data_IF_252020129354
#
_entry.id   IF_252020129354
#
_cell.length_a   1.000
_cell.length_b   1.000
_cell.length_c   1.000
_cell.angle_alpha   90.00
_cell.angle_beta   90.00
_cell.angle_gamma   90.00
#
_symmetry.space_group_name_H-M   'P 1'
#
loop_
_entity.id
_entity.type
_entity.pdbx_description
1 polymer ?
#
# COMPACT_ATOMS: atom_id res chain seq x y z
N UNK A 1 -0.98 21.10 -19.12
CA UNK A 1 -2.22 19.71 -19.86
C UNK A 1 -1.60 18.57 -18.68
N UNK A 2 -2.89 18.07 -18.37
CA UNK A 2 -2.88 17.06 -17.00
C UNK A 2 -3.38 15.84 -17.72
N UNK A 3 -2.31 14.91 -16.95
CA UNK A 3 -2.37 13.32 -17.44
C UNK A 3 -2.84 12.55 -16.05
N UNK A 4 -3.77 11.63 -16.23
CA UNK A 4 -3.75 10.25 -15.27
C UNK A 4 -4.12 9.46 -15.85
N UNK A 5 -3.58 8.51 -15.14
CA UNK A 5 -3.42 6.69 -15.36
C UNK A 5 -4.77 6.26 -14.88
N UNK A 6 -5.54 5.47 -15.65
CA UNK A 6 -6.38 4.92 -14.88
C UNK A 6 -6.34 3.14 -15.01
N UNK A 7 -5.22 2.75 -15.39
CA UNK A 7 -4.79 1.24 -15.27
C UNK A 7 -3.46 1.16 -14.10
N UNK A 8 -2.17 0.42 -15.21
CA UNK A 8 -1.34 0.30 -14.10
C UNK A 8 -0.07 1.15 -13.84
N UNK A 9 -0.69 2.39 -13.06
CA UNK A 9 0.37 3.45 -12.64
C UNK A 9 1.43 2.73 -11.93
N UNK A 10 1.52 2.04 -11.26
CA UNK A 10 2.64 1.43 -10.39
C UNK A 10 3.29 0.46 -11.04
N UNK A 11 4.72 0.72 -10.74
CA UNK A 11 5.76 -0.90 -10.63
C UNK A 11 6.45 -1.33 -9.37
N UNK A 12 5.75 -2.40 -9.12
CA UNK A 12 6.33 -2.91 -7.89
C UNK A 12 7.32 -3.30 -7.72
N UNK A 13 8.88 -3.22 -7.26
CA UNK A 13 9.67 -3.79 -7.56
C UNK A 13 10.85 -3.73 -8.32
N UNK A 14 12.19 -3.70 -8.43
CA UNK A 14 12.90 -3.14 -9.12
C UNK A 14 13.68 -4.68 -9.76
N UNK A 15 14.17 -5.60 -8.78
CA UNK A 15 14.53 -7.23 -9.18
C UNK A 15 13.92 -7.71 -9.88
N UNK A 16 14.06 -8.74 -11.04
CA UNK A 16 13.60 -9.83 -11.63
C UNK A 16 12.29 -9.06 -12.02
N UNK A 17 11.97 -7.46 -12.91
CA UNK A 17 10.69 -7.00 -13.13
C UNK A 17 10.86 -6.95 -14.71
N UNK A 18 10.01 -7.38 -15.61
CA UNK A 18 10.36 -7.35 -16.48
C UNK A 18 9.80 -5.59 -17.28
N UNK A 19 8.55 -5.02 -16.09
CA UNK A 19 8.04 -3.83 -16.65
C UNK A 19 9.28 -2.81 -16.16
N UNK A 20 10.21 -3.17 -15.04
CA UNK A 20 10.82 -1.77 -14.65
C UNK A 20 12.33 -2.24 -15.63
N UNK A 21 12.87 -3.09 -16.01
CA UNK A 21 13.88 -3.11 -16.98
C UNK A 21 13.84 -2.70 -18.17
N UNK A 22 11.97 -2.16 -18.43
CA UNK A 22 11.43 -1.78 -20.06
C UNK A 22 11.46 -0.19 -19.93
N UNK A 23 10.52 0.31 -19.16
CA UNK A 23 10.77 1.34 -18.32
C UNK A 23 11.74 2.09 -18.31
N UNK A 24 12.52 1.49 -17.31
CA UNK A 24 13.55 2.61 -16.27
C UNK A 24 14.82 3.45 -16.98
N UNK A 25 15.28 2.66 -19.28
CA UNK A 25 16.15 2.89 -19.64
C UNK A 25 15.53 4.06 -20.13
N UNK A 26 14.19 4.01 -20.34
CA UNK A 26 13.31 5.29 -20.72
C UNK A 26 13.14 6.69 -19.84
N UNK A 27 13.75 6.83 -18.86
CA UNK A 27 12.55 7.78 -17.74
C UNK A 27 11.69 7.66 -17.67
N UNK A 28 10.68 6.69 -17.67
CA UNK A 28 9.21 6.16 -17.44
C UNK A 28 8.61 5.97 -16.32
N UNK A 29 9.98 5.74 -15.27
CA UNK A 29 9.43 5.76 -13.88
C UNK A 29 10.03 6.47 -13.19
N UNK A 30 9.41 6.94 -11.92
CA UNK A 30 9.76 7.75 -10.73
C UNK A 30 10.11 6.72 -9.76
N UNK A 31 10.65 6.98 -9.15
CA UNK A 31 10.87 6.18 -7.29
C UNK A 31 9.70 7.29 -6.32
N UNK A 32 8.94 5.91 -6.06
CA UNK A 32 8.02 6.02 -4.56
C UNK A 32 8.51 5.37 -3.57
N UNK A 33 9.31 5.76 -2.82
CA UNK A 33 9.21 5.50 -1.08
C UNK A 33 8.43 5.06 -0.15
N UNK A 34 7.88 4.02 0.03
CA UNK A 34 7.14 4.28 1.05
C UNK A 34 8.29 4.35 2.67
N UNK A 35 7.34 4.68 3.84
CA UNK A 35 8.03 5.37 4.67
C UNK A 35 9.38 4.08 5.48
N UNK A 36 10.65 4.60 4.98
CA UNK A 36 11.42 4.35 6.20
C UNK A 36 12.82 3.89 4.13
N UNK A 37 12.49 4.37 3.18
CA UNK A 37 13.65 4.54 2.16
C UNK A 37 13.88 6.43 1.89
N UNK A 38 15.26 6.38 1.64
CA UNK A 38 16.13 7.81 1.69
C UNK A 38 15.33 8.79 0.59
N UNK A 39 14.39 8.86 -0.21
CA UNK A 39 13.41 9.79 -0.81
C UNK A 39 11.92 9.46 -0.10
N UNK A 40 12.28 9.72 0.86
CA UNK A 40 10.78 10.04 1.71
C UNK A 40 9.44 10.80 1.22
N UNK A 41 8.53 9.67 0.32
CA UNK A 41 7.17 9.97 -0.06
C UNK A 41 6.74 10.73 1.28
N UNK A 42 6.82 11.89 1.60
CA UNK A 42 5.75 12.65 3.18
C UNK A 42 4.80 12.52 2.68
N UNK A 43 4.30 11.42 2.31
CA UNK A 43 2.81 11.18 2.01
C UNK A 43 1.80 11.27 3.33
N UNK A 44 2.04 12.17 3.80
CA UNK A 44 0.43 12.41 5.36
C UNK A 44 -0.28 12.00 4.55
N UNK A 45 -1.00 10.43 5.46
CA UNK A 45 -2.27 9.87 5.27
C UNK A 45 -3.31 10.40 5.76
N UNK A 46 -4.35 10.90 5.33
CA UNK A 46 -5.43 11.35 6.58
C UNK A 46 -6.50 10.25 5.84
N UNK A 47 -7.20 9.62 6.92
CA UNK A 47 -8.19 8.93 7.08
C UNK A 47 -9.70 8.94 7.46
N UNK A 48 -10.39 9.16 6.95
CA UNK A 48 -11.95 9.40 7.18
C UNK A 48 -12.73 8.50 7.27
N UNK A 49 -13.96 8.37 7.90
CA UNK A 49 -15.19 7.89 8.02
C UNK A 49 -16.18 7.52 6.99
N UNK A 50 -17.08 7.06 6.32
CA UNK A 50 -18.01 7.63 5.60
C UNK A 50 -18.52 8.55 6.14
N UNK A 51 -18.51 9.31 6.82
CA UNK A 51 -19.33 10.51 7.54
C UNK A 51 -18.75 11.69 6.87
N UNK A 52 -17.41 11.07 6.40
CA UNK A 52 -16.71 12.69 6.37
C UNK A 52 -15.50 13.55 7.43
N UNK A 53 -15.77 12.50 8.62
CA UNK A 53 -15.28 12.70 9.95
C UNK A 53 -14.06 11.91 9.86
N UNK A 54 -12.85 12.85 10.17
CA UNK A 54 -11.12 12.18 10.16
C UNK A 54 -11.26 11.80 11.32
N UNK A 55 -10.70 10.36 11.34
CA UNK A 55 -9.82 9.91 12.23
C UNK A 55 -8.91 10.30 12.62
N UNK A 56 -8.69 10.30 14.23
CA UNK A 56 -6.90 10.62 15.16
C UNK A 56 -6.49 9.97 14.21
N UNK A 57 -5.05 9.84 14.34
CA UNK A 57 -3.67 9.43 14.04
C UNK A 57 -3.45 8.58 15.06
N UNK A 58 -3.36 8.52 15.99
CA UNK A 58 -2.94 7.75 16.75
C UNK A 58 -4.22 6.26 16.62
N UNK A 59 -5.61 6.43 16.29
CA UNK A 59 -6.22 5.33 16.40
C UNK A 59 -6.18 4.83 15.54
N UNK A 60 -5.63 5.17 14.20
CA UNK A 60 -5.57 4.93 12.73
C UNK A 60 -3.99 3.88 12.77
N UNK A 61 -3.21 4.53 13.83
CA UNK A 61 -1.96 3.68 13.79
C UNK A 61 -1.62 2.43 14.31
N UNK A 62 -2.89 2.10 15.85
CA UNK A 62 -3.34 1.03 16.27
C UNK A 62 -3.96 0.11 15.48
N UNK A 63 -5.02 0.36 14.37
CA UNK A 63 -5.67 -0.32 13.14
C UNK A 63 -4.61 -0.99 12.29
N UNK A 64 -3.51 0.03 11.77
CA UNK A 64 -2.86 -0.18 10.64
C UNK A 64 -1.95 -1.72 11.05
N UNK A 65 -0.91 -1.34 12.62
CA UNK A 65 -0.36 -1.90 13.41
C UNK A 65 -1.20 -3.60 13.54
N UNK A 66 -2.22 -3.42 13.88
CA UNK A 66 -3.22 -4.58 14.05
C UNK A 66 -3.15 -5.40 12.40
N UNK A 67 -3.45 -4.58 11.46
CA UNK A 67 -3.47 -5.28 10.40
C UNK A 67 -1.92 -6.01 9.35
N UNK A 68 -0.98 -4.94 10.23
CA UNK A 68 0.12 -5.81 9.71
C UNK A 68 0.40 -7.07 10.62
N UNK A 69 0.06 -7.19 11.76
CA UNK A 69 0.27 -8.14 12.69
C UNK A 69 -0.87 -9.31 12.04
N UNK A 70 -1.93 -9.31 11.68
CA UNK A 70 -2.69 -10.15 10.97
C UNK A 70 -1.86 -10.75 9.91
N UNK A 71 -1.43 -9.91 8.75
CA UNK A 71 -1.11 -9.87 7.74
C UNK A 71 0.20 -11.00 8.04
N UNK A 72 1.20 -10.76 9.29
CA UNK A 72 2.63 -11.66 9.72
C UNK A 72 1.83 -13.12 9.87
N UNK A 73 0.87 -13.01 11.00
CA UNK A 73 0.52 -14.55 11.47
C UNK A 73 -0.31 -15.79 10.98
N UNK A 74 -1.24 -14.38 9.26
CA UNK A 74 -1.63 -15.33 8.71
C UNK A 74 -0.89 -15.60 7.35
N UNK A 75 -0.48 -17.19 7.62
CA UNK A 75 0.24 -17.83 6.49
C UNK A 75 -0.56 -17.83 5.47
N UNK A 76 -0.07 -17.72 3.90
CA UNK A 76 -0.95 -18.34 2.90
C UNK A 76 -1.50 -19.64 2.75
N UNK A 77 -0.83 -20.65 3.34
CA UNK A 77 -1.45 -21.89 4.13
C UNK A 77 -2.63 -21.98 5.14
N UNK A 78 -3.15 -20.99 5.75
CA UNK A 78 -4.07 -20.62 6.16
C UNK A 78 -4.92 -20.27 5.91
N UNK A 79 -4.83 -19.24 5.18
CA UNK A 79 -6.38 -18.64 3.74
C UNK A 79 -6.61 -19.65 3.07
N UNK A 80 -7.26 -21.29 3.48
CA UNK A 80 -7.86 -22.09 2.55
C UNK A 80 -9.05 -21.33 2.60
N UNK A 81 -10.25 -21.37 3.13
CA UNK A 81 -11.16 -20.94 2.89
C UNK A 81 -12.34 -19.85 3.56
N UNK A 82 -11.10 -18.60 3.50
CA UNK A 82 -12.24 -17.24 4.07
C UNK A 82 -11.31 -16.14 3.52
N UNK A 83 -11.74 -14.97 3.99
CA UNK A 83 -11.66 -13.80 3.45
C UNK A 83 -11.18 -13.09 4.61
N UNK A 84 -10.27 -12.16 4.14
CA UNK A 84 -9.10 -11.15 5.16
C UNK A 84 -10.15 -10.45 6.35
N UNK A 85 -11.35 -9.97 5.88
CA UNK A 85 -12.28 -9.31 6.46
C UNK A 85 -12.68 -9.89 7.63
N UNK A 86 -12.96 -11.87 7.51
CA UNK A 86 -13.67 -12.38 8.82
C UNK A 86 -12.85 -12.49 9.98
N UNK A 87 -11.42 -12.03 9.85
CA UNK A 87 -10.66 -11.60 11.29
C UNK A 87 -10.92 -10.37 11.63
N UNK A 88 -11.89 -9.14 11.14
CA UNK A 88 -12.10 -8.23 11.71
C UNK A 88 -13.80 -7.83 12.01
N UNK A 89 -14.42 -8.91 11.80
CA UNK A 89 -15.88 -9.10 12.12
C UNK A 89 -15.82 -9.75 13.20
N UNK A 90 -16.06 -8.82 14.20
CA UNK A 90 -16.51 -8.98 15.65
C UNK A 90 -18.10 -8.66 15.80
#
# INVERSE_FOLDING_TARGET
EYRIDLGAEWVHGEYDNVAYNLASPLGLLSKSAYAGGPEIFDAEYRFYESSGHRIADDRMEKVLRFAEKVKEEIDDDTVKTGSVGDYFDS
#
